data_IF_348993240276
#
_entry.id   IF_348993240276
#
_cell.length_a   1.000
_cell.length_b   1.000
_cell.length_c   1.000
_cell.angle_alpha   90.00
_cell.angle_beta   90.00
_cell.angle_gamma   90.00
#
_symmetry.space_group_name_H-M   'P 1'
#
loop_
_entity.id
_entity.type
_entity.pdbx_description
1 polymer ?
#
# COMPACT_ATOMS: atom_id res chain seq x y z
N UNK A 1 29.42 -14.14 1.29
CA UNK A 1 27.48 -13.21 0.96
C UNK A 1 27.72 -14.47 0.63
N UNK A 2 26.52 -14.88 1.80
CA UNK A 2 25.83 -16.06 2.00
C UNK A 2 24.66 -15.67 1.34
N UNK A 3 24.02 -17.18 0.27
CA UNK A 3 22.92 -17.58 -0.85
C UNK A 3 21.33 -17.03 0.19
N UNK A 4 21.17 -16.82 1.32
CA UNK A 4 19.88 -16.51 2.37
C UNK A 4 19.99 -15.09 2.41
N UNK A 5 21.01 -14.13 1.99
CA UNK A 5 20.62 -12.69 2.05
C UNK A 5 20.17 -12.30 0.43
N UNK A 6 20.52 -12.77 -0.79
CA UNK A 6 20.32 -13.04 -1.98
C UNK A 6 18.60 -13.80 -2.54
N UNK A 7 17.89 -14.37 -1.63
CA UNK A 7 17.00 -14.89 -1.65
C UNK A 7 15.54 -13.87 -1.00
N UNK A 8 16.19 -13.14 0.60
CA UNK A 8 15.10 -12.98 1.42
C UNK A 8 15.40 -11.23 0.40
N UNK A 9 16.09 -10.59 -0.37
CA UNK A 9 16.35 -9.59 -0.67
C UNK A 9 15.54 -9.53 -1.93
N UNK A 10 15.17 -10.37 -2.77
CA UNK A 10 14.56 -11.04 -4.08
C UNK A 10 13.00 -10.68 -3.53
N UNK A 11 12.90 -11.17 -2.76
CA UNK A 11 11.01 -11.40 -1.98
C UNK A 11 11.05 -9.93 -1.81
N UNK A 12 11.62 -9.52 -1.18
CA UNK A 12 11.42 -7.65 -0.76
C UNK A 12 11.25 -7.02 -2.23
N UNK A 13 11.53 -7.08 -2.85
CA UNK A 13 11.99 -6.14 -4.18
C UNK A 13 11.02 -6.76 -5.38
N UNK A 14 10.08 -8.23 -5.07
CA UNK A 14 8.93 -8.55 -5.90
C UNK A 14 7.66 -7.88 -5.37
N UNK A 15 7.99 -7.93 -3.72
CA UNK A 15 6.54 -7.15 -3.07
C UNK A 15 6.88 -5.69 -3.35
N UNK A 16 7.89 -5.02 -3.90
CA UNK A 16 7.82 -3.68 -3.82
C UNK A 16 6.96 -3.13 -5.25
N UNK A 17 8.06 -4.20 -6.27
CA UNK A 17 7.02 -3.70 -7.51
C UNK A 17 5.56 -4.65 -7.81
N UNK A 18 5.39 -5.75 -6.75
CA UNK A 18 3.67 -6.02 -6.44
C UNK A 18 3.24 -4.42 -5.88
N UNK A 19 3.46 -3.86 -4.62
CA UNK A 19 2.90 -2.60 -4.39
C UNK A 19 2.55 -1.83 -5.63
N UNK A 20 3.93 -0.98 -6.53
CA UNK A 20 3.91 -0.32 -7.56
C UNK A 20 2.61 -0.48 -8.31
N UNK A 21 2.74 -1.72 -8.63
CA UNK A 21 1.68 -2.10 -9.89
C UNK A 21 -0.58 -1.77 -8.89
N UNK A 22 0.19 -2.39 -7.65
CA UNK A 22 -1.33 -2.18 -6.70
C UNK A 22 -1.99 -0.81 -6.98
N UNK A 23 -0.87 0.19 -6.72
CA UNK A 23 -1.59 1.36 -6.53
C UNK A 23 -1.97 1.85 -7.73
N UNK A 24 -1.46 1.84 -8.97
CA UNK A 24 -1.66 1.73 -10.38
C UNK A 24 -3.16 1.23 -11.07
N UNK A 25 -3.44 0.14 -10.05
CA UNK A 25 -4.59 -0.74 -10.84
C UNK A 25 -5.61 -0.25 -9.52
N UNK A 26 -5.50 0.29 -8.24
CA UNK A 26 -6.50 1.11 -7.11
C UNK A 26 -6.67 2.03 -7.86
N UNK A 27 -5.94 2.88 -7.98
CA UNK A 27 -6.30 4.07 -9.00
C UNK A 27 -6.83 3.69 -9.86
N UNK A 28 -6.88 3.24 -11.08
CA UNK A 28 -7.94 3.05 -12.07
C UNK A 28 -9.17 2.47 -11.90
N UNK A 29 -9.42 1.58 -10.79
CA UNK A 29 -10.54 0.96 -10.08
C UNK A 29 -11.02 2.30 -9.71
N UNK A 30 -10.55 3.16 -8.60
CA UNK A 30 -10.97 4.31 -7.85
C UNK A 30 -11.71 5.39 -9.11
N UNK A 31 -10.64 5.59 -10.13
CA UNK A 31 -11.48 6.69 -11.34
C UNK A 31 -12.47 5.92 -12.33
N UNK A 32 -12.62 4.87 -12.67
CA UNK A 32 -13.46 4.05 -13.44
C UNK A 32 -14.65 3.26 -12.81
N UNK A 33 -14.73 2.83 -11.57
CA UNK A 33 -15.19 1.61 -11.04
C UNK A 33 -15.81 0.35 -11.75
N UNK A 34 -14.49 0.02 -12.32
CA UNK A 34 -14.71 -0.86 -13.53
C UNK A 34 -14.14 -2.15 -12.65
N UNK A 35 -14.71 -3.35 -12.98
CA UNK A 35 -14.46 -4.89 -12.03
C UNK A 35 -13.00 -5.17 -11.88
N UNK A 36 -12.95 -5.50 -10.80
CA UNK A 36 -11.61 -6.06 -9.94
C UNK A 36 -10.84 -7.10 -11.02
N UNK A 37 -11.50 -8.34 -11.13
CA UNK A 37 -10.88 -8.95 -12.31
C UNK A 37 -10.79 -8.80 -13.23
N UNK A 38 -11.68 -7.67 -14.32
CA UNK A 38 -10.91 -7.70 -15.61
C UNK A 38 -9.82 -6.21 -15.13
N UNK A 39 -9.29 -5.35 -14.24
CA UNK A 39 -8.35 -4.62 -13.89
C UNK A 39 -7.27 -5.57 -13.77
N UNK A 40 -7.23 -6.84 -13.13
CA UNK A 40 -6.24 -7.85 -12.42
C UNK A 40 -5.84 -8.32 -13.92
N UNK A 41 -6.90 -8.66 -14.66
CA UNK A 41 -6.50 -9.65 -15.78
C UNK A 41 -5.74 -8.67 -16.66
N UNK A 42 -6.08 -7.77 -17.03
CA UNK A 42 -5.69 -6.48 -18.07
C UNK A 42 -3.84 -6.39 -17.37
N UNK A 43 -3.71 -5.81 -16.12
CA UNK A 43 -2.27 -5.09 -15.54
C UNK A 43 -1.55 -6.44 -16.03
N UNK A 44 -2.44 -8.05 -15.63
CA UNK A 44 -1.64 -9.19 -16.02
C UNK A 44 -1.04 -9.34 -17.24
N UNK A 45 -1.56 -9.14 -17.92
CA UNK A 45 -1.40 -9.03 -19.81
C UNK A 45 -0.34 -7.97 -20.36
N UNK A 46 -0.72 -7.12 -19.72
CA UNK A 46 0.22 -5.71 -19.96
C UNK A 46 1.52 -5.26 -19.31
N UNK A 47 1.49 -5.87 -18.27
CA UNK A 47 3.09 -5.61 -17.16
C UNK A 47 3.74 -6.61 -17.17
N UNK A 48 5.58 -6.55 -17.00
CA UNK A 48 5.90 -7.68 -17.00
C UNK A 48 5.41 -8.44 -15.37
N UNK A 49 4.92 -9.16 -15.40
CA UNK A 49 5.21 -10.44 -13.61
C UNK A 49 6.23 -10.93 -13.83
N UNK A 50 7.79 -10.70 -14.52
CA UNK A 50 8.32 -12.12 -14.01
C UNK A 50 9.03 -12.08 -12.86
N UNK A 51 9.59 -10.80 -12.43
CA UNK A 51 9.79 -10.52 -11.30
C UNK A 51 9.41 -9.66 -10.03
N UNK A 52 7.47 -9.72 -9.93
CA UNK A 52 6.70 -9.13 -9.58
C UNK A 52 5.93 -10.40 -8.47
N UNK A 53 5.58 -10.40 -7.50
CA UNK A 53 5.04 -11.10 -6.11
C UNK A 53 3.65 -10.87 -6.81
N UNK A 54 3.19 -12.15 -7.61
CA UNK A 54 1.83 -12.57 -8.71
C UNK A 54 0.69 -12.40 -7.03
N UNK A 55 0.86 -12.96 -6.21
CA UNK A 55 0.18 -13.57 -4.64
C UNK A 55 -0.31 -12.56 -4.49
N UNK A 56 1.08 -11.55 -3.89
CA UNK A 56 0.76 -10.43 -3.40
C UNK A 56 0.38 -9.59 -3.97
N UNK A 57 0.44 -9.05 -5.03
CA UNK A 57 -0.14 -8.33 -6.12
C UNK A 57 -1.82 -8.38 -6.04
N UNK A 58 -2.15 -9.69 -6.51
CA UNK A 58 -3.61 -10.36 -6.29
C UNK A 58 -4.28 -9.58 -4.85
N UNK A 59 -3.73 -9.88 -3.58
CA UNK A 59 -4.11 -10.07 -2.40
C UNK A 59 -4.15 -8.19 -1.71
N UNK A 60 -3.62 -7.32 -2.28
CA UNK A 60 -3.80 -6.07 -2.07
C UNK A 60 -4.95 -5.57 -3.03
N UNK A 61 -4.69 -5.85 -4.44
CA UNK A 61 -5.77 -5.54 -5.69
C UNK A 61 -7.49 -5.72 -5.45
N UNK A 62 -7.68 -6.86 -4.34
CA UNK A 62 -8.97 -7.72 -3.99
C UNK A 62 -9.14 -7.03 -2.48
N UNK A 63 -7.93 -7.12 -1.35
CA UNK A 63 -8.40 -7.34 -0.48
C UNK A 63 -8.69 -5.26 0.08
N UNK A 64 -8.02 -3.92 -0.53
CA UNK A 64 -8.38 -3.26 -0.51
C UNK A 64 -10.02 -2.96 -0.74
N UNK A 65 -10.22 -3.01 -1.83
CA UNK A 65 -11.86 -3.00 -2.14
C UNK A 65 -12.70 -3.45 -1.06
N UNK A 66 -12.52 -4.74 -0.77
CA UNK A 66 -13.30 -5.74 -0.10
C UNK A 66 -13.33 -5.29 1.11
N UNK A 67 -12.35 -4.34 1.43
CA UNK A 67 -11.70 -3.50 3.26
C UNK A 67 -12.21 -2.24 3.33
N UNK A 68 -12.92 -1.43 2.07
CA UNK A 68 -13.02 -0.13 2.29
C UNK A 68 -13.85 0.47 3.19
N UNK A 69 -14.44 0.24 3.65
CA UNK A 69 -15.27 0.81 4.82
C UNK A 69 -14.18 1.14 6.32
N UNK A 70 -13.94 -0.20 6.46
CA UNK A 70 -12.96 -0.58 7.72
C UNK A 70 -10.96 0.52 7.49
N UNK A 71 -11.19 0.57 5.90
CA UNK A 71 -9.59 1.35 5.87
C UNK A 71 -9.71 3.04 5.60
N UNK A 72 -11.08 3.34 5.19
CA UNK A 72 -11.65 4.53 5.46
C UNK A 72 -11.78 5.02 6.49
N UNK A 73 -12.90 4.50 7.46
CA UNK A 73 -12.91 4.37 9.16
C UNK A 73 -11.73 4.45 9.48
N UNK A 74 -11.15 3.65 9.34
CA UNK A 74 -8.85 3.90 9.90
C UNK A 74 -8.43 5.10 9.68
N UNK A 75 -8.51 5.85 8.43
CA UNK A 75 -7.96 6.84 7.75
C UNK A 75 -8.38 8.14 8.72
N UNK A 76 -9.45 8.24 8.54
CA UNK A 76 -10.59 9.51 8.78
C UNK A 76 -10.18 9.96 9.94
N UNK A 77 -9.88 9.51 11.51
CA UNK A 77 -8.96 10.09 12.37
C UNK A 77 -7.59 11.06 12.01
N UNK A 78 -6.94 10.12 11.36
CA UNK A 78 -6.11 11.06 10.49
C UNK A 78 -5.72 12.20 9.32
N UNK A 79 -6.94 12.16 8.97
CA UNK A 79 -7.11 13.11 7.95
C UNK A 79 -7.75 14.51 8.42
N UNK A 80 -7.72 15.66 8.12
CA UNK A 80 -8.14 16.84 8.25
C UNK A 80 -9.43 17.18 7.36
N UNK A 81 -9.68 16.16 6.28
CA UNK A 81 -10.68 16.58 4.82
C UNK A 81 -11.26 14.80 5.09
N UNK A 82 -12.20 14.73 4.00
CA UNK A 82 -12.92 13.74 3.80
C UNK A 82 -11.56 13.13 2.69
N UNK A 83 -11.71 11.41 2.74
CA UNK A 83 -10.69 10.42 1.99
C UNK A 83 -11.21 10.82 0.84
N UNK A 84 -12.50 11.44 0.29
CA UNK A 84 -12.78 11.58 -1.21
C UNK A 84 -12.30 12.88 -1.50
N UNK A 85 -11.61 13.83 -0.72
CA UNK A 85 -11.17 15.36 -1.20
C UNK A 85 -9.55 14.96 -1.13
N UNK A 86 -9.19 13.58 -0.90
CA UNK A 86 -7.97 13.50 -0.81
C UNK A 86 -7.62 13.06 -2.76
N UNK A 87 -6.30 13.74 -2.65
CA UNK A 87 -5.70 13.70 -4.55
C UNK A 87 -5.66 11.73 -4.42
N UNK A 88 -6.49 11.69 -5.93
CA UNK A 88 -6.70 10.17 -6.51
C UNK A 88 -5.32 9.26 -6.00
N UNK A 89 -4.03 9.45 -6.71
CA UNK A 89 -3.27 8.84 -6.35
C UNK A 89 -2.42 8.98 -4.44
N UNK A 90 -2.50 9.95 -4.13
CA UNK A 90 -2.24 9.56 -2.59
C UNK A 90 -3.37 9.12 -1.56
N UNK A 91 -5.03 9.20 -2.41
CA UNK A 91 -5.93 8.44 -1.92
C UNK A 91 -5.46 6.96 -2.05
N UNK A 92 -5.01 6.10 -3.31
CA UNK A 92 -4.88 5.26 -3.12
C UNK A 92 -3.58 4.37 -2.62
N UNK A 93 -3.21 5.26 -2.14
CA UNK A 93 -1.70 5.08 -1.77
C UNK A 93 -2.13 4.74 -0.32
N UNK A 94 -2.50 5.55 0.08
CA UNK A 94 -2.93 5.63 2.30
C UNK A 94 -4.28 4.29 2.13
N UNK A 95 -5.07 3.81 1.36
CA UNK A 95 -5.86 2.79 1.15
C UNK A 95 -5.20 1.51 0.96
N UNK A 96 -4.00 1.50 0.58
CA UNK A 96 -2.79 0.70 0.36
C UNK A 96 -2.25 0.21 1.80
N UNK A 97 -1.88 1.37 2.02
CA UNK A 97 -0.74 1.09 3.17
C UNK A 97 -1.51 0.92 4.27
N UNK A 98 -2.94 1.39 4.50
CA UNK A 98 -3.63 1.26 5.60
C UNK A 98 -4.02 -0.11 5.42
N UNK A 99 -4.40 -1.09 4.12
CA UNK A 99 -4.47 -1.93 4.32
C UNK A 99 -3.48 -3.23 4.76
N UNK A 100 -2.18 -2.53 4.25
CA UNK A 100 -1.38 -3.93 4.81
C UNK A 100 -0.81 -4.10 6.61
N UNK A 101 -1.16 -2.32 6.89
CA UNK A 101 -1.18 -2.46 8.06
C UNK A 101 -2.24 -2.99 9.38
N UNK A 102 -2.91 -2.85 8.46
CA UNK A 102 -4.98 -3.74 9.13
C UNK A 102 -4.48 -5.59 8.47
N UNK A 103 -3.30 -6.15 7.70
CA UNK A 103 -3.93 -7.45 7.38
C UNK A 103 -2.96 -7.89 7.13
N UNK A 104 -1.64 -7.01 6.75
CA UNK A 104 -0.54 -7.77 6.49
C UNK A 104 0.55 -7.46 7.86
N UNK A 105 0.00 -8.20 8.71
CA UNK A 105 0.81 -8.22 10.23
C UNK A 105 2.35 -8.97 10.24
N UNK A 106 2.80 -9.76 8.75
CA UNK A 106 4.09 -10.40 8.81
C UNK A 106 4.69 -9.42 8.08
N UNK A 107 4.74 -8.42 7.71
CA UNK A 107 5.15 -7.05 7.18
C UNK A 107 5.25 -6.17 8.14
N UNK A 108 6.73 -5.81 8.77
CA UNK A 108 6.55 -4.52 9.43
C UNK A 108 6.24 -3.21 9.67
N UNK A 109 5.59 -2.84 10.35
CA UNK A 109 4.92 -1.19 10.43
C UNK A 109 5.66 -0.42 9.44
N UNK A 110 7.10 0.08 9.75
CA UNK A 110 7.98 0.46 9.09
C UNK A 110 8.10 0.61 8.05
N UNK A 111 8.01 -1.14 7.57
CA UNK A 111 8.41 -1.30 6.09
C UNK A 111 6.85 -0.64 4.97
N UNK A 112 6.17 -0.98 5.53
CA UNK A 112 4.98 -0.65 4.96
C UNK A 112 4.98 0.82 4.96
N UNK A 113 5.05 1.74 5.93
CA UNK A 113 5.54 3.19 5.74
C UNK A 113 6.39 3.74 4.82
N UNK A 114 7.47 2.89 5.05
CA UNK A 114 8.46 3.54 4.02
C UNK A 114 8.13 2.83 2.58
N UNK A 115 7.73 2.23 1.87
CA UNK A 115 7.24 1.09 0.79
C UNK A 115 5.83 2.91 -0.02
N UNK A 116 5.23 2.67 1.15
CA UNK A 116 4.25 3.76 1.14
C UNK A 116 4.35 5.70 0.69
N UNK A 117 5.81 5.76 1.79
CA UNK A 117 6.51 6.66 1.12
C UNK A 117 7.09 7.11 -0.30
N UNK A 118 7.79 5.67 -0.39
CA UNK A 118 8.69 6.07 -1.75
C UNK A 118 7.62 5.88 -3.05
N UNK A 119 6.44 5.30 -2.88
CA UNK A 119 5.68 5.37 -3.68
C UNK A 119 4.81 6.90 -4.11
N UNK A 120 4.23 7.39 -2.96
CA UNK A 120 4.32 8.71 -2.91
C UNK A 120 4.89 9.29 -3.86
N UNK A 121 6.31 9.61 -3.25
CA UNK A 121 7.38 10.12 -4.40
C UNK A 121 8.12 9.87 -5.66
N UNK A 122 7.32 8.76 -6.16
CA UNK A 122 6.94 8.20 -7.59
C UNK A 122 5.76 8.56 -8.26
N UNK A 123 4.91 8.79 -7.83
CA UNK A 123 3.50 9.66 -8.47
C UNK A 123 3.02 10.55 -7.59
N UNK A 124 3.06 10.88 -6.58
CA UNK A 124 2.20 11.56 -6.30
C UNK A 124 2.88 13.15 -6.97
N UNK A 125 2.27 14.49 -6.28
CA UNK A 125 2.91 15.66 -6.14
C UNK A 125 3.73 15.55 -5.47
N UNK A 126 4.91 17.03 -5.76
CA UNK A 126 5.76 17.23 -4.76
C UNK A 126 5.31 17.82 -3.51
N UNK A 127 5.68 17.21 -2.39
CA UNK A 127 5.46 16.90 -0.78
C UNK A 127 4.70 16.05 -0.56
N UNK A 128 3.95 15.62 -1.34
CA UNK A 128 3.18 14.62 -1.27
C UNK A 128 3.46 13.41 -0.25
N UNK A 129 4.79 12.18 -0.25
CA UNK A 129 5.46 12.33 0.30
C UNK A 129 5.15 12.57 2.01
N UNK A 130 5.50 13.85 2.38
CA UNK A 130 5.29 13.98 4.03
C UNK A 130 4.21 14.31 4.61
N UNK A 131 3.10 14.26 3.85
CA UNK A 131 1.43 13.96 3.68
C UNK A 131 1.54 12.60 4.32
N UNK A 132 1.46 11.84 3.76
CA UNK A 132 1.65 9.81 3.44
C UNK A 132 1.96 9.33 4.43
N UNK A 133 3.36 9.55 5.29
CA UNK A 133 4.14 9.08 5.95
C UNK A 133 3.34 9.62 7.24
N UNK A 134 2.68 11.26 7.51
CA UNK A 134 2.22 11.58 8.31
C UNK A 134 1.34 11.01 8.61
N UNK A 135 0.23 10.73 7.80
CA UNK A 135 -0.88 10.35 7.90
C UNK A 135 -0.99 8.54 8.32
N UNK A 136 0.23 7.91 8.09
CA UNK A 136 0.28 6.61 8.32
C UNK A 136 1.08 6.16 9.17
N UNK A 137 1.82 7.20 10.12
CA UNK A 137 2.71 6.87 11.24
C UNK A 137 1.07 7.17 11.96
N UNK A 138 0.49 7.71 12.09
CA UNK A 138 -0.96 7.90 13.14
C UNK A 138 -2.05 6.80 12.96
N UNK A 139 -2.28 6.32 11.87
CA UNK A 139 -2.60 4.73 11.64
C UNK A 139 -2.07 3.92 12.40
N UNK A 140 -0.61 3.96 12.00
CA UNK A 140 0.37 2.98 12.31
C UNK A 140 0.11 2.41 14.51
N UNK A 141 0.34 3.70 14.75
CA UNK A 141 0.01 4.30 16.16
C UNK A 141 -1.47 3.37 16.88
N UNK A 142 -2.47 3.26 15.89
CA UNK A 142 -3.57 2.80 16.44
C UNK A 142 -4.03 1.16 16.02
N UNK A 143 -3.19 1.04 14.67
CA UNK A 143 -3.36 -0.99 14.45
C UNK A 143 -2.11 -1.39 14.31
N UNK A 144 -1.01 -1.02 15.08
CA UNK A 144 0.02 -1.40 14.91
C UNK A 144 0.91 -1.30 16.65
N UNK A 145 -0.10 -0.74 17.83
CA UNK A 145 0.26 -0.34 18.63
C UNK A 145 1.53 -1.07 19.66
N UNK A 146 0.89 -2.57 19.67
CA UNK A 146 2.04 -3.23 20.64
C UNK A 146 3.62 -3.15 19.64
N UNK A 147 3.56 -3.33 18.42
CA UNK A 147 4.73 -2.92 17.29
C UNK A 147 5.79 -1.03 17.57
N UNK A 148 5.09 -0.69 17.63
CA UNK A 148 5.28 0.76 17.88
C UNK A 148 5.78 0.98 19.15
N UNK A 149 4.72 0.42 20.32
CA UNK A 149 5.45 0.28 21.70
C UNK A 149 7.14 -0.19 21.82
N UNK A 150 6.91 -2.03 21.29
CA UNK A 150 8.42 -2.43 21.34
C UNK A 150 9.53 -1.72 20.88
N UNK A 151 9.69 -0.60 19.93
CA UNK A 151 10.10 -0.16 19.29
C UNK A 151 11.69 1.27 19.53
N UNK A 152 10.63 1.66 20.89
CA UNK A 152 10.52 2.27 21.82
C UNK A 152 11.55 2.51 23.12
N UNK A 153 11.24 1.11 24.04
CA UNK A 153 12.40 0.53 24.71
C UNK A 153 13.62 0.15 23.84
#
# INVERSE_FOLDING_TARGET
MSAGDSRKNSGTKARARARRIAVQALYQWHMTGQNIAAIESQFIVEQDFSRVDKEYFSDLLHGVPTTLDQIDEKLAPALHRGIEEVDPVERAILRLGTYELLKRIDIPYKVVINESVELAKTFGADQGHKFINGVLDKVAKTLRAAEVAAKKG
#
